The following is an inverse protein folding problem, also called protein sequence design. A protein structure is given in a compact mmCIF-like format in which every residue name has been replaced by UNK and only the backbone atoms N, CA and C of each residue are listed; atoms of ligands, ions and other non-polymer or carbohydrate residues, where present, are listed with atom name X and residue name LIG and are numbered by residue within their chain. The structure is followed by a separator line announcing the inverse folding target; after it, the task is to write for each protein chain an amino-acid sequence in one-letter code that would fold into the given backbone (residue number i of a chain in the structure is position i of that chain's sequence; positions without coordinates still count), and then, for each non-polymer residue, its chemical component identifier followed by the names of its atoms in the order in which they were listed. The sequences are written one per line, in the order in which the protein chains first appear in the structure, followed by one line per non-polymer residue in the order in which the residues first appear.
data_IF_087599589247
#
_entry.id   IF_087599589247
#
_cell.length_a   1.000
_cell.length_b   1.000
_cell.length_c   1.000
_cell.angle_alpha   90.00
_cell.angle_beta   90.00
_cell.angle_gamma   90.00
#
_symmetry.space_group_name_H-M   'P 1'
#
loop_
_entity.id
_entity.type
_entity.pdbx_description
1 polymer ?
#
# COMPACT_ATOMS: atom_id res chain seq x y z
N UNK A 1 13.37 -16.84 -4.59
CA UNK A 1 14.26 -17.43 -5.49
C UNK A 1 14.99 -16.33 -6.16
N UNK A 2 16.65 -16.40 -5.85
CA UNK A 2 17.46 -15.50 -6.79
C UNK A 2 17.89 -16.41 -7.90
N UNK A 3 17.47 -15.94 -9.05
CA UNK A 3 18.16 -16.55 -10.52
C UNK A 3 19.29 -15.91 -10.56
N UNK A 4 20.15 -16.72 -11.34
CA UNK A 4 21.79 -16.34 -11.42
C UNK A 4 21.97 -17.28 -12.62
N UNK A 5 22.45 -16.58 -13.83
CA UNK A 5 23.73 -17.03 -14.78
C UNK A 5 25.10 -16.68 -15.00
N UNK A 6 26.25 -17.54 -15.10
CA UNK A 6 27.47 -16.78 -14.90
C UNK A 6 28.11 -17.27 -15.95
N UNK A 7 28.39 -16.76 -17.51
CA UNK A 7 29.05 -16.92 -18.51
C UNK A 7 30.32 -15.94 -18.46
N UNK A 8 31.53 -16.88 -18.87
CA UNK A 8 32.98 -16.63 -18.84
C UNK A 8 33.04 -15.60 -17.73
N UNK A 9 32.71 -15.85 -16.57
CA UNK A 9 32.99 -15.22 -14.90
C UNK A 9 32.37 -14.32 -14.33
N UNK A 10 31.64 -14.04 -15.24
CA UNK A 10 30.42 -12.77 -15.04
C UNK A 10 29.43 -13.20 -14.49
N UNK A 11 28.31 -12.73 -13.63
CA UNK A 11 26.89 -12.93 -12.96
C UNK A 11 26.13 -12.05 -13.46
N UNK A 12 25.02 -12.75 -13.93
CA UNK A 12 23.64 -11.95 -14.70
C UNK A 12 22.10 -12.29 -14.07
N UNK A 13 21.55 -11.78 -13.61
CA UNK A 13 20.40 -11.72 -13.10
C UNK A 13 19.02 -11.61 -14.19
N UNK A 14 19.09 -11.82 -15.19
CA UNK A 14 17.98 -11.78 -16.09
C UNK A 14 18.34 -12.63 -17.38
N UNK A 15 18.09 -13.56 -17.42
CA UNK A 15 18.35 -14.21 -18.90
C UNK A 15 17.93 -14.12 -19.97
N UNK A 16 17.70 -12.74 -20.26
CA UNK A 16 18.05 -11.89 -21.71
C UNK A 16 19.23 -10.92 -21.97
N UNK A 17 19.86 -10.91 -20.40
CA UNK A 17 21.17 -10.38 -20.71
C UNK A 17 22.39 -11.44 -20.69
N UNK A 18 22.33 -12.58 -20.21
CA UNK A 18 23.21 -13.42 -20.70
C UNK A 18 22.88 -14.10 -21.91
N UNK A 19 21.83 -14.18 -22.30
CA UNK A 19 21.57 -14.62 -24.14
C UNK A 19 21.90 -13.67 -24.69
N UNK A 20 21.94 -12.40 -24.45
CA UNK A 20 22.86 -11.09 -25.29
C UNK A 20 24.22 -10.94 -25.31
N UNK A 21 25.08 -11.93 -24.70
CA UNK A 21 26.52 -12.42 -24.45
C UNK A 21 26.94 -13.46 -24.85
N UNK A 22 25.99 -14.33 -24.79
CA UNK A 22 26.36 -15.44 -25.51
C UNK A 22 26.23 -15.46 -27.14
N UNK A 23 25.33 -15.00 -27.55
CA UNK A 23 25.27 -13.92 -29.10
C UNK A 23 26.69 -13.92 -29.30
N UNK A 24 26.97 -12.39 -28.58
CA UNK A 24 27.71 -11.58 -28.90
C UNK A 24 28.78 -12.25 -29.15
N UNK A 25 29.09 -12.97 -28.00
CA UNK A 25 30.50 -13.68 -28.23
C UNK A 25 30.81 -15.27 -29.00
N UNK A 26 29.51 -15.88 -28.99
CA UNK A 26 29.88 -17.26 -29.82
C UNK A 26 29.01 -17.01 -31.08
N UNK A 27 28.04 -16.06 -31.38
CA UNK A 27 27.45 -15.90 -32.45
C UNK A 27 26.31 -17.10 -32.38
N UNK A 28 25.47 -17.53 -30.90
CA UNK A 28 24.73 -18.69 -31.05
C UNK A 28 23.18 -18.29 -30.60
N UNK A 29 22.32 -18.12 -31.44
CA UNK A 29 20.93 -17.85 -31.34
C UNK A 29 20.29 -18.95 -31.09
N UNK A 30 19.39 -19.51 -29.46
CA UNK A 30 18.76 -20.20 -29.17
C UNK A 30 17.85 -19.92 -27.99
N UNK A 31 16.40 -20.45 -28.30
CA UNK A 31 14.86 -20.53 -27.90
C UNK A 31 14.72 -20.26 -26.41
N UNK A 32 13.73 -19.98 -25.30
CA UNK A 32 13.21 -20.18 -24.12
C UNK A 32 14.34 -21.55 -23.58
N UNK A 33 14.50 -21.15 -22.13
CA UNK A 33 15.19 -22.40 -21.34
C UNK A 33 13.99 -22.82 -21.20
N UNK A 34 13.96 -24.14 -21.29
CA UNK A 34 12.75 -25.24 -20.74
C UNK A 34 12.25 -25.25 -19.02
N UNK A 35 11.48 -25.17 -18.75
CA UNK A 35 11.09 -25.55 -17.16
C UNK A 35 11.61 -26.38 -16.40
N UNK A 36 11.81 -27.41 -17.16
CA UNK A 36 12.83 -28.74 -16.10
C UNK A 36 13.67 -28.80 -17.09
N UNK A 37 14.77 -29.52 -16.34
CA UNK A 37 16.35 -28.79 -17.24
C UNK A 37 17.35 -27.87 -17.06
N UNK A 38 17.05 -26.57 -16.86
CA UNK A 38 17.55 -25.48 -17.00
C UNK A 38 19.25 -25.68 -16.66
N UNK A 39 19.98 -26.15 -15.83
CA UNK A 39 20.91 -26.61 -15.64
C UNK A 39 21.34 -27.22 -17.00
N UNK A 40 20.87 -28.09 -17.39
CA UNK A 40 21.79 -28.82 -18.13
C UNK A 40 21.60 -28.00 -19.60
N UNK A 41 20.43 -27.62 -20.04
CA UNK A 41 19.89 -25.95 -20.86
C UNK A 41 21.09 -25.51 -20.85
N UNK A 42 21.35 -24.85 -19.49
CA UNK A 42 22.29 -23.60 -20.15
C UNK A 42 23.67 -23.97 -20.20
N UNK A 43 24.09 -25.07 -19.56
CA UNK A 43 26.16 -25.88 -19.92
C UNK A 43 25.82 -25.83 -20.78
N UNK A 44 25.21 -26.46 -21.86
CA UNK A 44 25.17 -26.49 -23.39
C UNK A 44 26.28 -25.20 -24.08
N UNK A 45 25.36 -23.97 -23.26
CA UNK A 45 26.20 -22.79 -24.34
C UNK A 45 27.13 -22.43 -23.04
N UNK A 46 27.45 -23.17 -22.48
CA UNK A 46 28.88 -22.55 -21.40
C UNK A 46 28.75 -21.80 -20.06
N UNK A 47 27.02 -21.69 -19.91
CA UNK A 47 26.46 -20.58 -19.09
C UNK A 47 26.26 -21.65 -17.74
N UNK A 48 26.82 -21.66 -16.50
CA UNK A 48 26.48 -21.64 -15.36
C UNK A 48 24.72 -21.10 -14.25
N UNK A 49 23.77 -22.30 -14.79
CA UNK A 49 22.64 -21.70 -14.18
C UNK A 49 22.70 -22.08 -12.76
N UNK A 50 22.02 -21.20 -11.82
CA UNK A 50 22.12 -21.29 -10.22
C UNK A 50 20.53 -20.42 -9.61
N UNK A 51 19.78 -21.70 -9.19
CA UNK A 51 18.65 -21.04 -8.02
C UNK A 51 19.06 -20.87 -6.61
N UNK A 52 19.22 -19.77 -5.58
CA UNK A 52 19.77 -19.66 -4.65
C UNK A 52 18.36 -19.22 -3.67
N UNK A 53 17.99 -19.73 -2.31
CA UNK A 53 17.25 -18.71 -1.82
C UNK A 53 17.49 -17.68 -1.21
N UNK A 54 16.14 -16.59 -1.98
CA UNK A 54 16.43 -15.06 -0.93
C UNK A 54 17.47 -15.37 0.46
N UNK A 55 18.40 -14.12 0.64
CA UNK A 55 18.61 -14.20 1.90
C UNK A 55 17.32 -13.99 2.87
N UNK A 56 17.30 -14.32 4.18
CA UNK A 56 15.92 -13.89 4.89
C UNK A 56 16.67 -12.78 5.43
N UNK A 57 15.40 -11.77 5.23
CA UNK A 57 15.26 -10.39 6.15
C UNK A 57 16.32 -10.38 6.96
N UNK A 58 17.20 -9.34 7.06
CA UNK A 58 17.92 -8.70 8.39
C UNK A 58 16.81 -8.46 9.26
N UNK A 59 16.75 -8.54 10.95
CA UNK A 59 16.38 -8.06 11.66
C UNK A 59 15.91 -6.70 11.48
N UNK A 60 16.79 -5.91 10.82
CA UNK A 60 16.03 -4.46 10.76
C UNK A 60 15.39 -4.30 9.89
N UNK A 61 15.42 -4.79 8.73
CA UNK A 61 14.45 -5.29 7.57
C UNK A 61 13.35 -5.75 7.21
N UNK A 62 13.29 -6.73 8.68
CA UNK A 62 12.28 -7.34 8.83
C UNK A 62 10.93 -6.28 9.54
N UNK A 63 11.79 -5.47 10.59
CA UNK A 63 10.86 -4.55 11.41
C UNK A 63 10.63 -3.38 10.34
N UNK A 64 11.45 -3.06 9.73
CA UNK A 64 11.02 -1.97 8.72
C UNK A 64 10.24 -1.75 7.75
N UNK A 65 10.08 -3.11 7.42
CA UNK A 65 8.53 -3.98 6.49
C UNK A 65 7.51 -4.45 7.40
N UNK A 66 7.53 -4.71 8.83
CA UNK A 66 6.53 -4.62 9.68
C UNK A 66 5.69 -2.88 9.90
N UNK A 67 6.81 -1.97 10.44
CA UNK A 67 6.35 -0.62 10.66
C UNK A 67 5.86 -0.47 8.95
N UNK A 68 6.02 -0.51 8.18
CA UNK A 68 5.52 -0.25 6.34
C UNK A 68 4.69 -0.50 6.42
N UNK A 69 3.89 -1.72 6.66
CA UNK A 69 2.73 -2.80 6.50
C UNK A 69 1.55 -2.17 7.31
N UNK A 70 2.30 -2.04 8.94
CA UNK A 70 1.46 -1.27 10.11
C UNK A 70 1.13 0.08 9.85
N UNK A 71 1.90 0.84 9.16
CA UNK A 71 1.04 2.42 8.97
C UNK A 71 0.37 2.38 7.51
N UNK A 72 0.53 1.05 6.69
CA UNK A 72 -0.16 0.92 5.34
C UNK A 72 -1.89 0.57 5.79
N UNK A 73 -1.75 0.01 7.01
CA UNK A 73 -3.14 -1.18 7.16
C UNK A 73 -3.35 0.40 8.22
N UNK A 74 -2.75 1.37 8.86
CA UNK A 74 -3.53 2.32 9.19
C UNK A 74 -4.07 3.34 8.88
N UNK A 75 -3.46 3.56 7.53
CA UNK A 75 -3.99 4.84 6.17
C UNK A 75 -5.11 3.99 6.13
N UNK A 76 -5.25 2.66 5.58
CA UNK A 76 -6.28 1.95 5.05
C UNK A 76 -7.49 2.04 5.89
N UNK A 77 -7.51 1.73 7.57
CA UNK A 77 -8.45 1.83 8.44
C UNK A 77 -8.79 3.71 8.81
N UNK A 78 -8.14 4.47 8.55
CA UNK A 78 -8.33 5.92 8.29
C UNK A 78 -9.38 6.18 6.98
N UNK A 79 -8.80 5.90 6.22
CA UNK A 79 -9.35 6.15 4.89
C UNK A 79 -11.12 5.43 5.03
N UNK A 80 -11.13 4.39 5.30
CA UNK A 80 -12.40 4.22 5.88
C UNK A 80 -13.85 4.36 6.78
N UNK A 81 -13.25 5.38 7.76
CA UNK A 81 -13.95 5.76 8.68
C UNK A 81 -15.13 6.67 8.27
N UNK A 82 -16.46 6.02 8.58
CA UNK A 82 -17.49 6.54 8.58
C UNK A 82 -18.21 6.40 9.63
N UNK A 83 -19.11 7.57 10.20
CA UNK A 83 -19.78 7.46 11.13
C UNK A 83 -21.49 8.00 10.98
N UNK A 84 -22.09 7.64 11.71
CA UNK A 84 -23.81 7.59 11.70
C UNK A 84 -24.30 8.92 12.60
N UNK A 85 -25.00 10.03 12.48
CA UNK A 85 -26.12 10.94 13.29
C UNK A 85 -27.32 10.60 12.72
N UNK A 86 -28.12 10.77 13.20
CA UNK A 86 -29.87 10.62 12.56
C UNK A 86 -30.04 9.79 11.61
N UNK A 87 -29.13 8.89 11.76
CA UNK A 87 -29.97 8.05 10.62
C UNK A 87 -28.92 7.95 8.65
N UNK A 88 -27.97 9.51 9.32
CA UNK A 88 -27.31 9.75 7.70
C UNK A 88 -25.70 9.31 8.31
N UNK A 89 -25.63 9.06 6.99
CA UNK A 89 -23.75 8.06 7.09
C UNK A 89 -23.39 9.20 6.85
N UNK A 90 -21.90 9.84 7.59
CA UNK A 90 -20.84 10.61 6.99
C UNK A 90 -19.91 9.91 6.38
N UNK A 91 -18.91 10.70 5.87
CA UNK A 91 -17.40 10.35 5.71
C UNK A 91 -16.65 10.54 7.00
N UNK A 92 -16.02 10.02 7.57
CA UNK A 92 -15.24 10.37 8.42
C UNK A 92 -13.34 10.38 8.73
N UNK A 93 -12.93 10.18 7.12
CA UNK A 93 -11.60 10.24 6.93
C UNK A 93 -10.86 12.19 7.25
N UNK A 94 -9.99 12.42 7.23
CA UNK A 94 -9.31 13.52 7.25
C UNK A 94 -9.57 14.23 6.34
N UNK A 95 -9.57 14.28 5.20
CA UNK A 95 -10.20 14.77 4.32
C UNK A 95 -12.17 15.35 4.65
N UNK A 96 -12.51 14.63 4.99
CA UNK A 96 -14.00 14.80 5.25
C UNK A 96 -14.03 15.43 6.72
N UNK A 97 -13.38 15.37 7.36
CA UNK A 97 -13.22 16.12 8.48
C UNK A 97 -12.52 17.58 8.46
N UNK A 98 -11.20 17.68 7.61
CA UNK A 98 -11.19 18.74 7.21
C UNK A 98 -12.22 19.98 6.70
N UNK A 99 -13.25 18.88 5.56
CA UNK A 99 -13.92 19.64 5.08
C UNK A 99 -15.32 20.48 5.76
N UNK A 100 -15.78 19.12 7.18
CA UNK A 100 -16.47 19.65 7.83
C UNK A 100 -16.18 20.65 8.96
N UNK A 101 -15.01 20.79 9.25
CA UNK A 101 -14.62 22.00 10.06
C UNK A 101 -14.64 23.65 9.49
N UNK A 102 -14.27 22.91 7.73
CA UNK A 102 -14.57 24.49 7.15
C UNK A 102 -16.13 24.83 7.20
N UNK A 103 -16.87 24.11 6.82
CA UNK A 103 -18.22 24.14 6.86
C UNK A 103 -18.86 24.99 8.27
N UNK A 104 -18.50 24.10 9.64
CA UNK A 104 -18.96 24.32 10.68
C UNK A 104 -18.54 26.40 10.51
N UNK A 105 -17.56 26.43 10.76
CA UNK A 105 -16.78 27.55 10.50
C UNK A 105 -17.60 28.83 9.92
N UNK A 106 -17.63 27.99 8.21
CA UNK A 106 -18.59 29.42 7.69
C UNK A 106 -19.98 29.65 7.88
N UNK A 107 -20.37 28.64 8.40
CA UNK A 107 -22.18 28.35 9.14
C UNK A 107 -22.10 28.91 10.49
N UNK A 108 -20.99 29.08 10.72
CA UNK A 108 -20.81 30.04 12.11
C UNK A 108 -20.73 31.73 12.18
N UNK A 109 -19.84 31.81 10.89
CA UNK A 109 -19.46 33.23 10.44
C UNK A 109 -21.09 33.96 9.53
N UNK A 110 -21.81 33.18 8.82
CA UNK A 110 -22.87 33.39 8.10
C UNK A 110 -24.02 33.60 8.73
N UNK A 111 -23.94 33.06 9.90
CA UNK A 111 -25.45 32.43 10.90
C UNK A 111 -26.55 31.93 10.44
N UNK A 112 -25.65 30.48 9.26
CA UNK A 112 -26.31 29.73 8.43
C UNK A 112 -26.59 28.28 10.18
N UNK A 113 -28.17 28.02 9.84
CA UNK A 113 -28.27 26.87 10.83
C UNK A 113 -28.07 25.02 9.82
N UNK A 114 -28.26 25.32 8.24
CA UNK A 114 -27.62 24.24 7.76
C UNK A 114 -27.21 24.58 6.42
N UNK A 115 -26.65 23.42 6.00
CA UNK A 115 -26.25 23.32 4.29
C UNK A 115 -26.35 22.20 3.79
N UNK A 116 -25.92 22.18 2.47
CA UNK A 116 -25.88 20.41 1.39
C UNK A 116 -24.69 19.78 2.04
N UNK A 117 -25.09 18.56 1.85
CA UNK A 117 -23.89 17.66 2.39
C UNK A 117 -23.81 16.48 1.38
N UNK A 118 -22.71 16.05 0.95
CA UNK A 118 -22.45 14.97 0.36
C UNK A 118 -22.58 13.76 1.71
N UNK A 119 -23.42 12.86 1.49
CA UNK A 119 -22.77 11.24 2.42
C UNK A 119 -22.29 10.70 2.04
N UNK A 120 -22.20 9.50 2.67
CA UNK A 120 -20.97 8.63 2.26
C UNK A 120 -21.30 7.47 1.30
N UNK A 121 -22.56 7.14 0.97
CA UNK A 121 -23.64 6.88 -0.14
C UNK A 121 -23.01 7.62 -1.25
N UNK A 122 -23.03 8.63 -1.18
CA UNK A 122 -22.42 10.11 -2.45
C UNK A 122 -24.20 10.82 -2.75
N UNK A 123 -24.96 10.18 -1.77
CA UNK A 123 -26.46 10.57 -1.61
C UNK A 123 -26.55 12.26 -1.19
N UNK A 124 -27.23 13.16 -1.63
CA UNK A 124 -27.14 14.60 -1.23
C UNK A 124 -27.99 14.77 -0.25
N UNK A 125 -27.83 15.54 0.57
CA UNK A 125 -28.38 15.74 1.98
C UNK A 125 -28.56 17.31 2.43
N UNK A 126 -29.32 18.17 3.34
CA UNK A 126 -29.40 19.20 3.73
C UNK A 126 -29.79 18.25 5.48
N UNK A 127 -28.21 18.93 6.09
CA UNK A 127 -27.78 18.59 7.34
C UNK A 127 -27.42 19.98 8.15
N UNK A 128 -27.78 20.30 9.35
CA UNK A 128 -27.76 21.24 10.47
C UNK A 128 -26.38 21.45 10.81
N UNK A 129 -25.59 22.06 11.29
CA UNK A 129 -24.38 22.28 11.90
C UNK A 129 -24.48 22.02 12.97
N UNK A 130 -25.54 21.60 14.05
CA UNK A 130 -25.40 20.34 14.84
C UNK A 130 -24.75 19.03 14.65
N UNK A 131 -25.78 18.23 13.05
CA UNK A 131 -25.59 17.08 12.96
C UNK A 131 -23.72 17.28 12.07
N UNK A 132 -23.26 18.21 11.94
CA UNK A 132 -21.81 18.06 10.99
C UNK A 132 -20.78 18.46 12.84
N UNK A 133 -21.28 18.58 13.36
CA UNK A 133 -20.68 18.93 14.61
C UNK A 133 -20.27 17.78 15.25
N UNK A 134 -21.54 16.73 15.52
CA UNK A 134 -21.36 15.73 15.75
C UNK A 134 -21.00 14.64 14.79
N UNK A 135 -20.84 14.40 13.54
CA UNK A 135 -20.30 14.06 12.59
C UNK A 135 -18.84 13.76 12.87
N UNK A 136 -17.90 15.12 12.83
CA UNK A 136 -16.73 15.46 13.22
C UNK A 136 -16.02 15.31 14.26
N UNK A 137 -16.95 15.17 15.37
CA UNK A 137 -16.44 14.57 17.33
C UNK A 137 -16.61 13.31 17.03
N UNK A 138 -17.64 12.27 16.51
CA UNK A 138 -17.64 11.11 16.53
C UNK A 138 -16.32 10.68 15.32
N UNK A 139 -15.94 11.16 14.21
CA UNK A 139 -14.72 10.76 13.36
C UNK A 139 -13.85 10.92 14.11
N UNK A 140 -13.03 12.05 14.64
CA UNK A 140 -11.83 12.41 15.77
C UNK A 140 -12.03 11.49 16.54
N UNK A 141 -13.16 10.82 17.13
CA UNK A 141 -12.77 10.05 18.30
C UNK A 141 -12.45 8.55 17.73
N UNK A 142 -13.27 8.17 16.51
CA UNK A 142 -12.49 6.90 15.14
C UNK A 142 -11.24 6.90 15.12
N UNK A 143 -10.58 8.06 14.48
CA UNK A 143 -9.56 8.14 14.57
C UNK A 143 -8.62 8.00 15.14
N UNK A 144 -9.07 8.71 16.42
CA UNK A 144 -8.04 8.38 17.50
C UNK A 144 -7.54 6.84 17.71
N UNK A 145 -8.98 6.44 17.69
CA UNK A 145 -8.94 4.92 18.36
C UNK A 145 -8.02 3.96 17.23
N UNK A 146 -7.89 4.02 15.77
CA UNK A 146 -7.10 3.62 14.99
C UNK A 146 -5.20 3.90 14.93
N UNK A 147 -5.17 5.71 15.70
CA UNK A 147 -4.17 5.75 15.42
C UNK A 147 -3.22 4.88 16.98
N UNK A 148 -4.48 5.08 18.12
CA UNK A 148 -3.43 4.31 19.22
C UNK A 148 -3.70 3.12 19.67
N UNK A 149 -4.33 2.27 18.68
CA UNK A 149 -4.38 0.62 18.17
C UNK A 149 -3.28 -0.09 18.27
N UNK A 150 -1.96 0.70 17.63
CA UNK A 150 -0.74 -0.07 17.50
C UNK A 150 0.02 -0.17 18.72
N UNK A 151 -0.10 0.39 19.11
CA UNK A 151 0.79 0.98 20.59
C UNK A 151 -0.50 0.28 21.85
N UNK A 152 -1.29 0.30 22.08
CA UNK A 152 -1.54 -0.77 22.78
C UNK A 152 -1.75 -1.90 23.14
N UNK A 153 -1.49 -2.45 21.87
CA UNK A 153 -1.34 -4.21 21.36
C UNK A 153 0.26 -4.33 22.25
N UNK A 154 1.03 -3.80 21.61
CA UNK A 154 2.43 -4.29 22.06
C UNK A 154 2.60 -4.04 23.67
N UNK A 155 1.83 -3.32 24.61
CA UNK A 155 2.05 -3.29 26.06
C UNK A 155 1.49 -4.75 27.05
N UNK A 156 0.23 -5.85 26.52
CA UNK A 156 0.23 -7.12 26.14
C UNK A 156 1.03 -7.87 26.23
#
# INVERSE_FOLDING_TARGET
MIKTWTYNGVAYHSEWQVRQEVFKKDHVSFGEAPDEGKVEFWAQYGVVYAETPEPEPTPEEAEAKRLEEAKRVRAAKVAAITVEVDGMVFDGNEPAQSRMTRAIAAAETAGMTETVWVLADNTVATVTKAQLQQALAKAMLAMSKVWTEPYTEAKA
#
